data_IF_970455207713
#
_entry.id   IF_970455207713
#
_cell.length_a   1.000
_cell.length_b   1.000
_cell.length_c   1.000
_cell.angle_alpha   90.00
_cell.angle_beta   90.00
_cell.angle_gamma   90.00
#
_symmetry.space_group_name_H-M   'P 1'
#
loop_
_entity.id
_entity.type
_entity.pdbx_description
1 polymer ?
#
# COMPACT_ATOMS: atom_id res chain seq x y z
N UNK A 1 39.52 18.30 60.01
CA UNK A 1 40.03 17.70 58.74
C UNK A 1 38.83 17.18 58.28
N UNK A 2 38.39 18.53 57.16
CA UNK A 2 37.42 18.51 56.38
C UNK A 2 38.00 17.61 54.57
N UNK A 3 37.32 16.98 54.25
CA UNK A 3 36.12 17.50 52.71
C UNK A 3 35.28 16.37 52.61
N UNK A 4 33.73 16.85 52.03
CA UNK A 4 33.40 17.95 51.24
C UNK A 4 33.46 17.18 49.86
N UNK A 5 32.39 16.75 49.49
CA UNK A 5 32.44 16.11 47.94
C UNK A 5 30.53 15.70 48.07
N UNK A 6 29.73 16.91 47.30
CA UNK A 6 29.01 16.37 45.67
C UNK A 6 27.94 15.88 45.89
N UNK A 7 26.52 16.19 46.26
CA UNK A 7 25.78 16.89 44.77
C UNK A 7 25.10 15.65 43.90
N UNK A 8 24.06 15.23 44.28
CA UNK A 8 22.89 14.98 43.36
C UNK A 8 23.19 13.72 42.05
N UNK A 9 22.49 12.70 42.35
CA UNK A 9 22.38 11.80 41.14
C UNK A 9 21.56 12.63 41.08
N UNK A 10 21.14 12.63 39.31
CA UNK A 10 20.35 12.90 38.53
C UNK A 10 18.97 12.15 38.40
N UNK A 11 17.76 12.76 38.73
CA UNK A 11 16.47 12.31 38.18
C UNK A 11 16.77 11.39 36.87
N UNK A 12 16.49 10.11 36.53
CA UNK A 12 16.62 9.76 35.34
C UNK A 12 15.01 9.55 35.26
N UNK A 13 14.61 10.49 33.96
CA UNK A 13 13.04 10.45 33.87
C UNK A 13 13.01 9.40 32.51
N UNK A 14 12.47 8.70 32.93
CA UNK A 14 11.87 7.59 31.99
C UNK A 14 10.88 7.82 30.48
N UNK A 15 11.55 8.34 29.29
CA UNK A 15 10.66 9.20 28.44
C UNK A 15 9.48 8.01 28.61
N UNK A 16 8.76 8.05 28.69
CA UNK A 16 7.36 7.19 28.40
C UNK A 16 7.39 7.64 26.29
N UNK A 17 7.97 6.55 26.25
CA UNK A 17 7.81 6.69 24.49
C UNK A 17 6.64 6.36 23.89
N UNK A 18 6.23 7.45 23.81
CA UNK A 18 4.69 7.77 22.61
C UNK A 18 5.25 6.89 21.41
N UNK A 19 4.42 5.85 21.52
CA UNK A 19 4.89 5.18 20.08
C UNK A 19 4.03 6.43 19.30
N UNK A 20 5.26 6.90 18.46
CA UNK A 20 4.93 7.99 17.19
C UNK A 20 4.16 6.82 16.08
N UNK A 21 2.78 7.32 15.43
CA UNK A 21 2.20 6.64 14.38
C UNK A 21 3.25 5.89 13.76
N UNK A 22 4.05 5.47 13.07
CA UNK A 22 4.70 4.46 12.17
C UNK A 22 4.54 4.87 10.71
N UNK A 23 5.13 5.56 10.44
CA UNK A 23 4.70 6.39 8.81
C UNK A 23 5.78 5.11 8.26
N UNK A 24 5.69 4.24 8.23
CA UNK A 24 5.90 3.09 7.77
C UNK A 24 5.28 3.36 6.28
N UNK A 25 6.73 3.58 5.13
CA UNK A 25 6.63 4.54 3.97
C UNK A 25 5.43 4.25 3.22
N UNK A 26 4.56 3.85 2.86
CA UNK A 26 3.53 4.00 1.79
C UNK A 26 4.27 3.22 0.76
N UNK A 27 3.96 1.71 0.89
CA UNK A 27 4.82 0.79 -0.25
C UNK A 27 4.14 0.90 -1.43
N UNK A 28 4.90 1.42 -2.55
CA UNK A 28 4.23 0.94 -3.63
C UNK A 28 4.20 -0.56 -4.35
N UNK A 29 3.24 -0.73 -4.67
CA UNK A 29 2.64 -2.67 -4.88
C UNK A 29 3.78 -2.95 -5.75
N UNK A 30 3.48 -1.78 -7.19
CA UNK A 30 3.89 -2.03 -8.08
C UNK A 30 5.24 -1.20 -8.43
N UNK A 31 6.22 -0.86 -7.92
CA UNK A 31 7.32 -0.60 -8.23
C UNK A 31 8.51 -1.65 -8.77
N UNK A 32 9.17 -1.43 -9.87
CA UNK A 32 10.40 -1.83 -10.50
C UNK A 32 11.04 -2.50 -9.41
N UNK A 33 11.23 -4.16 -9.42
CA UNK A 33 11.82 -4.81 -8.80
C UNK A 33 10.93 -5.62 -7.40
N UNK A 34 9.86 -5.30 -6.98
CA UNK A 34 9.01 -5.57 -6.55
C UNK A 34 8.31 -7.01 -6.97
N UNK A 35 8.48 -8.26 -6.30
CA UNK A 35 8.47 -9.70 -6.18
C UNK A 35 7.24 -9.90 -6.10
N UNK A 36 5.62 -10.12 -7.27
CA UNK A 36 4.27 -10.25 -6.48
C UNK A 36 4.51 -11.99 -5.95
N UNK A 37 3.95 -11.59 -4.61
CA UNK A 37 4.09 -12.96 -3.85
C UNK A 37 2.73 -13.36 -3.59
N UNK A 38 1.67 -12.59 -3.84
CA UNK A 38 0.54 -12.69 -3.30
C UNK A 38 -0.09 -14.06 -3.75
N UNK A 39 -1.40 -14.67 -3.34
CA UNK A 39 -2.10 -15.71 -3.36
C UNK A 39 -2.34 -16.09 -4.46
N UNK A 40 -2.48 -16.67 -5.06
CA UNK A 40 -3.11 -17.19 -6.87
C UNK A 40 -4.54 -16.73 -6.90
N UNK A 41 -4.94 -15.82 -7.51
CA UNK A 41 -6.28 -15.97 -7.98
C UNK A 41 -6.86 -16.43 -9.90
N UNK A 42 -7.59 -17.17 -9.87
CA UNK A 42 -8.85 -17.20 -11.14
C UNK A 42 -9.61 -16.29 -11.57
N UNK A 43 -9.82 -15.75 -12.19
CA UNK A 43 -10.92 -14.86 -12.48
C UNK A 43 -11.42 -14.70 -13.89
N UNK A 44 -12.57 -14.98 -14.19
CA UNK A 44 -13.13 -14.18 -15.96
C UNK A 44 -13.79 -13.23 -15.29
N UNK A 45 -13.44 -11.95 -15.95
CA UNK A 45 -14.73 -10.71 -16.30
C UNK A 45 -14.28 -10.05 -17.26
N UNK A 46 -15.54 -9.81 -18.30
CA UNK A 46 -15.94 -8.80 -19.19
C UNK A 46 -16.49 -7.16 -19.27
N UNK A 47 -15.54 -6.56 -19.87
CA UNK A 47 -15.92 -5.15 -19.79
C UNK A 47 -16.27 -4.83 -17.93
N UNK A 48 -15.79 -5.16 -17.25
CA UNK A 48 -16.48 -5.06 -16.01
C UNK A 48 -15.73 -3.64 -15.66
N UNK A 49 -16.11 -2.57 -14.84
CA UNK A 49 -15.64 -1.76 -13.39
C UNK A 49 -14.51 -1.72 -12.89
N UNK A 50 -13.72 -1.05 -12.98
CA UNK A 50 -12.70 -1.31 -12.39
C UNK A 50 -12.66 -1.20 -10.83
N UNK A 51 -13.34 -0.23 -10.27
CA UNK A 51 -13.86 -0.39 -8.86
C UNK A 51 -14.13 -1.77 -8.09
N UNK A 52 -15.20 -2.55 -9.02
CA UNK A 52 -15.70 -4.34 -8.64
C UNK A 52 -14.48 -4.79 -8.73
N UNK A 53 -13.03 -4.71 -10.30
CA UNK A 53 -12.36 -5.88 -10.45
C UNK A 53 -11.25 -5.44 -9.32
N UNK A 54 -10.99 -4.41 -8.52
CA UNK A 54 -10.18 -4.35 -7.51
C UNK A 54 -11.14 -4.84 -6.27
N UNK A 55 -12.09 -4.38 -5.78
CA UNK A 55 -12.66 -5.15 -5.16
C UNK A 55 -12.84 -6.72 -4.75
N UNK A 56 -12.75 -7.26 -6.47
CA UNK A 56 -12.89 -8.62 -6.68
C UNK A 56 -11.59 -9.46 -5.71
N UNK A 57 -10.42 -8.19 -6.37
CA UNK A 57 -8.88 -8.77 -6.13
C UNK A 57 -8.35 -8.51 -4.45
N UNK A 58 -9.11 -7.44 -3.73
CA UNK A 58 -9.31 -6.98 -2.40
C UNK A 58 -9.84 -8.60 -1.60
N UNK A 59 -10.59 -9.00 -1.87
CA UNK A 59 -11.90 -9.75 -1.05
C UNK A 59 -10.88 -11.21 -1.01
N UNK A 60 -10.20 -11.47 -2.37
CA UNK A 60 -9.60 -12.90 -2.77
C UNK A 60 -8.40 -12.66 -1.98
N UNK A 61 -7.67 -11.11 -1.69
CA UNK A 61 -6.17 -10.74 -0.69
C UNK A 61 -6.74 -10.93 -0.07
N UNK A 62 -7.94 -10.64 0.94
CA UNK A 62 -8.22 -10.74 2.18
C UNK A 62 -7.66 -9.35 2.85
N UNK A 63 -7.30 -7.94 2.40
CA UNK A 63 -6.88 -7.00 2.25
C UNK A 63 -8.31 -6.04 2.25
N UNK A 64 -8.20 -4.50 3.25
CA UNK A 64 -8.89 -3.46 2.63
C UNK A 64 -8.32 -3.24 2.41
N UNK A 65 -9.75 -2.32 1.07
CA UNK A 65 -9.60 -1.58 -0.39
C UNK A 65 -10.10 -0.17 0.28
N UNK A 66 -8.88 1.00 -0.15
CA UNK A 66 -9.52 2.08 -0.68
C UNK A 66 -9.28 2.74 -2.39
N UNK A 67 -10.82 3.35 -3.04
CA UNK A 67 -10.32 3.52 -4.36
C UNK A 67 -11.63 4.45 -4.59
N UNK A 68 -10.64 5.78 -5.02
CA UNK A 68 -11.41 7.11 -4.96
C UNK A 68 -12.65 6.76 -6.31
N UNK A 69 -13.87 7.86 -6.28
CA UNK A 69 -14.39 7.73 -7.39
C UNK A 69 -14.29 8.09 -8.62
N UNK A 70 -13.15 8.51 -8.59
CA UNK A 70 -12.19 9.10 -10.05
C UNK A 70 -11.78 7.96 -11.00
N UNK A 71 -11.02 6.66 -10.12
CA UNK A 71 -10.96 5.91 -10.80
C UNK A 71 -11.93 4.80 -11.45
N UNK A 72 -12.19 5.17 -12.71
CA UNK A 72 -13.23 4.98 -13.65
C UNK A 72 -12.65 4.15 -14.82
N UNK A 73 -13.33 3.61 -15.27
CA UNK A 73 -13.34 2.38 -16.94
C UNK A 73 -13.63 1.46 -16.82
N UNK A 74 -13.47 0.79 -17.71
CA UNK A 74 -13.67 -1.10 -17.67
C UNK A 74 -12.65 -1.55 -18.24
N UNK A 75 -12.15 -3.33 -17.64
CA UNK A 75 -11.25 -4.00 -18.12
C UNK A 75 -12.27 -5.61 -18.96
N UNK A 76 -11.47 -6.68 -19.39
CA UNK A 76 -12.08 -7.40 -19.25
C UNK A 76 -10.18 -8.55 -18.77
N UNK A 77 -10.51 -9.06 -17.88
CA UNK A 77 -9.42 -10.36 -17.22
C UNK A 77 -9.96 -11.87 -17.75
N UNK A 78 -8.75 -12.44 -17.86
CA UNK A 78 -9.40 -14.29 -18.12
C UNK A 78 -7.60 -14.27 -17.46
N UNK A 79 -7.99 -14.81 -15.76
CA UNK A 79 -7.01 -15.31 -15.20
C UNK A 79 -6.50 -16.20 -14.63
N UNK A 80 -6.00 -17.26 -14.59
CA UNK A 80 -5.34 -18.60 -14.17
C UNK A 80 -4.24 -18.55 -13.31
N UNK A 81 -4.19 -19.09 -11.80
CA UNK A 81 -3.18 -19.00 -10.88
C UNK A 81 -2.26 -17.84 -11.09
N UNK A 82 -2.55 -16.67 -11.25
CA UNK A 82 -2.14 -15.68 -11.14
C UNK A 82 -2.08 -14.70 -10.02
N UNK A 83 -0.79 -14.36 -9.06
CA UNK A 83 -0.56 -13.30 -8.05
C UNK A 83 -1.48 -12.10 -8.26
N UNK A 84 -2.22 -12.15 -7.29
CA UNK A 84 -3.24 -10.78 -6.86
C UNK A 84 -2.38 -9.59 -7.17
N UNK A 85 -1.57 -9.56 -6.68
CA UNK A 85 -0.57 -8.28 -6.49
C UNK A 85 0.06 -8.03 -8.46
N UNK A 86 0.51 -9.10 -8.74
CA UNK A 86 0.58 -8.91 -9.71
C UNK A 86 -0.74 -8.51 -11.09
N UNK A 87 -1.73 -8.95 -11.09
CA UNK A 87 -3.39 -8.42 -11.28
C UNK A 87 -3.19 -7.24 -11.06
N UNK A 88 -3.11 -6.73 -9.90
CA UNK A 88 -3.82 -5.70 -9.33
C UNK A 88 -2.00 -4.37 -10.50
N UNK A 89 -1.31 -4.68 -9.91
CA UNK A 89 0.02 -3.88 -10.65
C UNK A 89 -0.15 -3.76 -12.23
N UNK A 90 -1.14 -4.85 -13.23
CA UNK A 90 -1.46 -5.15 -14.81
C UNK A 90 -2.62 -4.06 -14.61
N UNK A 91 -3.46 -4.07 -13.94
CA UNK A 91 -4.91 -3.53 -14.14
C UNK A 91 -4.19 -1.41 -13.84
N UNK A 92 -3.21 -1.80 -12.75
CA UNK A 92 -3.36 -0.16 -12.32
C UNK A 92 -2.49 0.51 -13.81
N UNK A 93 -1.27 -0.54 -14.07
CA UNK A 93 -0.42 0.25 -15.17
C UNK A 93 -1.23 1.18 -16.32
N UNK A 94 -2.32 -0.22 -17.12
CA UNK A 94 -3.07 -0.02 -17.94
C UNK A 94 -4.09 1.20 -17.82
N UNK A 95 -4.38 1.44 -16.87
CA UNK A 95 -5.27 2.43 -16.49
C UNK A 95 -4.66 4.11 -16.13
N UNK A 96 -3.67 3.84 -15.81
CA UNK A 96 -2.17 4.79 -15.14
C UNK A 96 -3.16 5.22 -13.60
N UNK A 97 -2.80 4.51 -12.73
CA UNK A 97 -3.17 4.53 -11.45
C UNK A 97 -2.01 4.36 -10.79
N UNK A 98 -1.86 4.63 -9.86
CA UNK A 98 -0.86 4.23 -8.67
C UNK A 98 -1.69 3.33 -7.85
N UNK A 99 -0.70 2.13 -6.30
CA UNK A 99 -1.18 1.25 -6.00
C UNK A 99 0.04 1.35 -4.78
N UNK A 100 -0.59 1.95 -3.71
CA UNK A 100 -0.28 2.10 -2.44
C UNK A 100 -0.74 1.30 -0.91
N UNK A 101 0.46 0.35 -0.38
CA UNK A 101 0.00 -0.55 0.55
C UNK A 101 0.39 0.26 2.37
N UNK A 102 -0.71 0.12 2.53
CA UNK A 102 -0.66 0.79 4.56
C UNK A 102 -0.79 0.00 5.25
N UNK A 103 -0.34 -0.81 5.99
CA UNK A 103 -0.43 -1.89 6.70
C UNK A 103 -1.23 -2.99 5.86
N UNK A 104 -2.48 -3.36 6.24
CA UNK A 104 -3.51 -4.21 5.38
C UNK A 104 -4.47 -3.33 4.80
N UNK A 105 -4.01 -2.31 4.16
CA UNK A 105 -5.19 -1.05 3.37
C UNK A 105 -4.00 -1.05 2.03
N UNK A 106 -4.95 -1.88 1.03
CA UNK A 106 -5.02 -1.43 -0.23
C UNK A 106 -5.19 -0.25 -0.83
N UNK A 107 -4.23 1.17 -0.95
CA UNK A 107 -4.95 2.36 -1.94
C UNK A 107 -4.61 2.50 -3.16
N UNK A 108 -5.58 2.39 -3.98
CA UNK A 108 -5.25 2.75 -5.54
C UNK A 108 -6.09 4.31 -5.53
N UNK A 109 -5.30 5.00 -6.45
CA UNK A 109 -5.66 6.58 -6.67
C UNK A 109 -4.77 6.58 -8.32
N UNK A 110 -5.45 7.58 -9.01
CA UNK A 110 -4.83 7.66 -10.13
C UNK A 110 -3.17 8.21 -10.03
N UNK A 111 -2.37 7.44 -10.71
CA UNK A 111 -0.92 8.06 -11.14
C UNK A 111 -1.61 9.91 -10.81
N UNK A 112 -0.09 10.75 -10.38
CA UNK A 112 -0.25 11.95 -10.51
C UNK A 112 0.59 11.90 -11.29
N UNK A 113 0.15 13.27 -11.89
CA UNK A 113 0.91 13.35 -13.47
C UNK A 113 2.05 13.87 -12.96
N UNK A 114 2.94 13.17 -13.59
CA UNK A 114 4.36 13.43 -13.26
C UNK A 114 4.68 14.67 -14.02
N UNK A 115 5.60 15.49 -12.75
CA UNK A 115 5.70 17.05 -13.23
C UNK A 115 7.20 17.19 -14.58
N UNK A 116 7.00 16.53 -15.15
CA UNK A 116 8.10 17.34 -16.64
C UNK A 116 8.43 16.19 -17.75
N UNK A 117 7.29 15.53 -17.95
CA UNK A 117 7.75 14.97 -19.73
C UNK A 117 7.51 16.35 -20.71
N UNK A 118 8.21 16.96 -20.80
CA UNK A 118 8.15 18.01 -22.05
C UNK A 118 7.92 16.98 -23.28
#
# INVERSE_FOLDING_TARGET
MRPLLAMLFAAMIATVAHGEPRDEPRRDLCAQGVRHHGAAIDLDVKGADLQDVFRLIADTARVNLVVPDDVTGKVTLHLRRVAWDAVACAVARLHHLAITVDGNILVVTREPASPGRK
#
